data_IF_773491135832
#
_entry.id   IF_773491135832
#
_cell.length_a   1.000
_cell.length_b   1.000
_cell.length_c   1.000
_cell.angle_alpha   90.00
_cell.angle_beta   90.00
_cell.angle_gamma   90.00
#
_symmetry.space_group_name_H-M   'P 1'
#
loop_
_entity.id
_entity.type
_entity.pdbx_description
1 polymer ?
#
# COMPACT_ATOMS: atom_id res chain seq x y z
N UNK A 1 8.61 -13.29 -8.42
CA UNK A 1 9.01 -14.52 -7.36
C UNK A 1 9.40 -15.65 -8.68
N UNK A 2 11.04 -15.56 -7.78
CA UNK A 2 11.81 -16.89 -8.55
C UNK A 2 11.45 -18.07 -9.17
N UNK A 3 11.75 -18.35 -10.00
CA UNK A 3 11.66 -19.90 -10.61
C UNK A 3 13.17 -20.90 -10.49
N UNK A 4 13.03 -22.06 -10.85
CA UNK A 4 13.94 -22.68 -10.61
C UNK A 4 15.23 -22.94 -11.77
N UNK A 5 14.74 -22.26 -12.49
CA UNK A 5 15.32 -22.68 -13.82
C UNK A 5 15.69 -20.74 -14.80
N UNK A 6 15.97 -20.15 -13.82
CA UNK A 6 16.45 -18.52 -13.77
C UNK A 6 15.64 -17.72 -14.47
N UNK A 7 14.10 -17.70 -14.43
CA UNK A 7 12.80 -17.55 -14.63
C UNK A 7 11.99 -16.57 -13.74
N UNK A 8 11.34 -15.55 -13.60
CA UNK A 8 10.57 -15.02 -12.36
C UNK A 8 9.66 -14.69 -13.02
N UNK A 9 8.19 -14.70 -12.08
CA UNK A 9 7.04 -13.87 -12.10
C UNK A 9 7.10 -12.58 -11.22
N UNK A 10 6.60 -11.82 -12.72
CA UNK A 10 6.03 -10.49 -11.52
C UNK A 10 4.87 -10.03 -11.72
N UNK A 11 4.83 -9.28 -10.84
CA UNK A 11 2.85 -8.92 -10.73
C UNK A 11 2.42 -7.84 -12.43
N UNK A 12 1.56 -7.79 -12.52
CA UNK A 12 0.84 -7.23 -13.80
C UNK A 12 0.18 -5.58 -13.02
N UNK A 13 0.73 -4.97 -13.58
CA UNK A 13 -0.41 -3.58 -13.45
C UNK A 13 -2.08 -3.83 -13.56
N UNK A 14 -3.07 -3.35 -13.42
CA UNK A 14 -4.08 -3.53 -13.72
C UNK A 14 -4.33 -3.38 -15.62
N UNK A 15 -3.41 -2.46 -15.94
CA UNK A 15 -3.85 -2.04 -17.48
C UNK A 15 -3.11 -3.47 -18.25
N UNK A 16 -2.28 -3.84 -17.77
CA UNK A 16 -1.50 -5.09 -18.34
C UNK A 16 -2.44 -6.17 -18.26
N UNK A 17 -2.86 -6.51 -17.70
CA UNK A 17 -4.30 -7.67 -16.97
C UNK A 17 -4.99 -7.32 -17.60
N UNK A 18 -5.53 -6.04 -18.47
CA UNK A 18 -6.63 -6.16 -19.16
C UNK A 18 -5.85 -6.57 -20.39
N UNK A 19 -5.22 -6.25 -20.75
CA UNK A 19 -4.45 -6.34 -22.33
C UNK A 19 -4.28 -7.76 -22.24
N UNK A 20 -3.43 -7.94 -21.88
CA UNK A 20 -3.77 -9.80 -21.28
C UNK A 20 -4.83 -10.38 -21.85
N UNK A 21 -6.03 -10.13 -21.20
CA UNK A 21 -7.04 -10.59 -21.31
C UNK A 21 -7.97 -9.93 -22.87
N UNK A 22 -7.82 -9.07 -23.66
CA UNK A 22 -8.26 -8.88 -24.55
C UNK A 22 -7.63 -9.16 -25.32
N UNK A 23 -6.21 -9.72 -25.72
CA UNK A 23 -5.34 -9.92 -26.71
C UNK A 23 -5.72 -11.95 -26.71
N UNK A 24 -5.67 -12.18 -25.17
CA UNK A 24 -6.89 -13.67 -24.58
C UNK A 24 -7.82 -13.77 -25.62
N UNK A 25 -8.74 -13.09 -25.56
CA UNK A 25 -10.01 -12.89 -26.29
C UNK A 25 -9.87 -13.14 -27.78
N UNK A 26 -9.24 -12.24 -28.16
CA UNK A 26 -8.63 -12.35 -29.75
C UNK A 26 -7.90 -13.32 -30.37
N UNK A 27 -7.40 -14.10 -29.80
CA UNK A 27 -6.60 -15.14 -30.04
C UNK A 27 -7.69 -16.65 -29.91
N UNK A 28 -8.27 -16.55 -28.80
CA UNK A 28 -9.20 -17.30 -28.75
C UNK A 28 -10.56 -17.75 -30.39
N UNK A 29 -10.69 -16.32 -30.79
CA UNK A 29 -11.33 -16.20 -32.09
C UNK A 29 -11.00 -17.11 -33.16
N UNK A 30 -9.54 -17.89 -33.15
CA UNK A 30 -8.98 -18.93 -34.02
C UNK A 30 -9.21 -20.29 -33.44
N UNK A 31 -10.10 -20.42 -32.91
CA UNK A 31 -10.67 -21.42 -32.65
C UNK A 31 -10.10 -22.26 -31.56
N UNK A 32 -9.07 -21.57 -30.87
CA UNK A 32 -8.87 -22.69 -29.75
C UNK A 32 -9.33 -21.89 -28.17
N UNK A 33 -9.00 -22.53 -27.36
CA UNK A 33 -9.65 -22.85 -26.02
C UNK A 33 -8.93 -21.34 -25.53
N UNK A 34 -10.44 -20.61 -24.81
CA UNK A 34 -10.35 -19.50 -24.59
C UNK A 34 -9.04 -19.23 -23.11
N UNK A 35 -9.39 -20.08 -21.76
CA UNK A 35 -8.75 -20.44 -20.93
C UNK A 35 -7.55 -20.39 -20.67
N UNK A 36 -6.91 -21.29 -22.30
CA UNK A 36 -5.92 -21.52 -22.40
C UNK A 36 -5.16 -20.19 -22.97
N UNK A 37 -5.77 -19.54 -23.97
CA UNK A 37 -5.13 -18.30 -24.67
C UNK A 37 -5.29 -17.30 -23.65
N UNK A 38 -6.13 -16.72 -22.71
CA UNK A 38 -6.13 -15.71 -20.94
C UNK A 38 -4.98 -16.16 -20.64
N UNK A 39 -4.45 -17.31 -20.28
CA UNK A 39 -3.52 -17.61 -19.68
C UNK A 39 -2.08 -17.62 -20.19
N UNK A 40 -2.19 -17.27 -21.87
CA UNK A 40 -0.61 -17.47 -22.68
C UNK A 40 -0.11 -15.91 -22.48
N UNK A 41 -1.27 -15.34 -22.88
CA UNK A 41 -1.26 -13.68 -22.97
C UNK A 41 -0.90 -13.05 -21.72
N UNK A 42 -1.17 -13.88 -20.63
CA UNK A 42 -0.98 -13.19 -19.63
C UNK A 42 0.54 -13.68 -19.29
N UNK A 43 1.10 -14.76 -19.57
CA UNK A 43 2.21 -14.82 -18.65
C UNK A 43 3.28 -14.74 -20.26
N UNK A 44 3.19 -14.62 -21.47
CA UNK A 44 3.88 -13.28 -22.29
C UNK A 44 4.14 -12.00 -21.62
N UNK A 45 3.50 -11.75 -20.24
CA UNK A 45 3.68 -10.06 -19.62
C UNK A 45 4.59 -10.75 -18.40
N UNK A 46 3.80 -11.89 -18.01
CA UNK A 46 4.65 -12.21 -16.25
C UNK A 46 5.26 -12.61 -16.18
N UNK A 47 5.83 -13.61 -16.99
CA UNK A 47 7.00 -14.17 -16.91
C UNK A 47 8.73 -13.50 -18.01
N UNK A 48 9.25 -13.43 -16.69
CA UNK A 48 10.49 -12.82 -17.31
C UNK A 48 11.99 -13.41 -17.13
N UNK A 49 12.81 -12.68 -17.62
CA UNK A 49 14.42 -13.47 -17.38
C UNK A 49 15.17 -12.87 -16.26
N UNK A 50 15.28 -13.65 -15.00
CA UNK A 50 15.83 -13.10 -13.50
C UNK A 50 16.86 -12.14 -13.61
N UNK A 51 17.11 -11.41 -13.29
CA UNK A 51 17.55 -10.09 -13.23
C UNK A 51 17.33 -8.99 -14.15
N UNK A 52 16.73 -9.52 -15.31
CA UNK A 52 16.73 -8.54 -16.47
C UNK A 52 15.34 -7.85 -16.85
N UNK A 53 14.21 -8.03 -16.32
CA UNK A 53 13.08 -7.78 -16.72
C UNK A 53 12.40 -7.89 -18.08
N UNK A 54 13.15 -8.89 -18.64
CA UNK A 54 13.10 -9.15 -20.22
C UNK A 54 12.18 -10.16 -20.05
N UNK A 55 11.18 -9.79 -21.15
CA UNK A 55 9.87 -10.81 -21.13
C UNK A 55 10.19 -12.36 -21.79
N UNK A 56 10.08 -13.10 -21.54
CA UNK A 56 10.59 -14.37 -22.21
C UNK A 56 10.09 -14.70 -23.53
N UNK A 57 8.79 -13.90 -23.64
CA UNK A 57 8.06 -14.76 -25.06
C UNK A 57 7.45 -12.95 -25.65
N UNK A 58 7.64 -13.36 -26.88
CA UNK A 58 7.07 -11.53 -27.36
C UNK A 58 5.73 -11.20 -27.22
N UNK A 59 4.60 -12.60 -26.72
CA UNK A 59 3.55 -12.62 -27.15
C UNK A 59 2.47 -13.77 -26.94
N UNK A 60 1.27 -14.35 -26.39
CA UNK A 60 0.41 -15.40 -26.28
C UNK A 60 0.57 -16.49 -27.46
N UNK A 61 1.06 -15.98 -28.36
CA UNK A 61 1.01 -16.90 -29.99
C UNK A 61 2.60 -17.69 -29.27
N UNK A 62 3.71 -16.87 -29.28
CA UNK A 62 4.87 -17.17 -28.90
C UNK A 62 4.89 -18.79 -27.41
N UNK A 63 4.00 -17.97 -26.57
CA UNK A 63 3.84 -18.70 -25.48
C UNK A 63 2.82 -20.35 -25.68
N UNK A 64 1.93 -20.45 -26.94
CA UNK A 64 0.96 -21.40 -27.11
C UNK A 64 2.16 -22.35 -28.23
N UNK A 65 3.13 -21.67 -28.49
CA UNK A 65 4.29 -22.63 -29.53
C UNK A 65 5.01 -23.22 -28.54
N UNK A 66 5.45 -22.35 -27.74
CA UNK A 66 6.72 -22.33 -26.71
C UNK A 66 6.58 -23.74 -25.63
N UNK A 67 5.49 -23.43 -25.31
CA UNK A 67 5.04 -24.45 -23.88
C UNK A 67 3.72 -24.74 -23.86
N UNK A 68 3.67 -26.01 -23.63
CA UNK A 68 2.01 -27.02 -23.39
C UNK A 68 1.45 -26.38 -22.30
N UNK A 69 -0.01 -27.28 -22.80
CA UNK A 69 -1.16 -26.21 -22.00
C UNK A 69 -1.03 -26.78 -20.81
N UNK A 70 -0.18 -27.80 -20.22
CA UNK A 70 0.08 -28.43 -18.62
C UNK A 70 0.80 -27.49 -18.56
N UNK A 71 1.60 -26.95 -18.99
CA UNK A 71 2.94 -25.63 -18.22
C UNK A 71 2.61 -24.69 -18.21
N UNK A 72 1.73 -24.11 -19.46
CA UNK A 72 0.97 -22.80 -19.21
C UNK A 72 -0.33 -22.85 -18.09
N UNK A 73 -0.79 -24.03 -17.59
CA UNK A 73 -2.02 -23.83 -16.49
C UNK A 73 -1.14 -23.83 -15.07
N UNK A 74 0.03 -24.54 -14.89
CA UNK A 74 0.94 -24.73 -13.91
C UNK A 74 1.86 -23.14 -13.45
N UNK A 75 2.15 -22.48 -14.60
CA UNK A 75 2.42 -21.54 -14.69
C UNK A 75 1.36 -20.32 -14.33
N UNK A 76 0.53 -20.40 -15.06
CA UNK A 76 -0.53 -19.46 -14.69
C UNK A 76 -1.05 -19.52 -13.01
N UNK A 77 -1.26 -20.74 -12.79
CA UNK A 77 -1.69 -20.92 -11.38
C UNK A 77 -0.50 -20.51 -10.11
N UNK A 78 0.56 -20.50 -10.36
CA UNK A 78 1.52 -20.04 -9.73
C UNK A 78 1.63 -18.81 -9.64
N UNK A 79 1.48 -17.99 -10.74
CA UNK A 79 1.20 -16.34 -10.82
C UNK A 79 0.21 -15.63 -10.07
N UNK A 80 -1.51 -16.09 -10.60
CA UNK A 80 -2.41 -16.02 -9.29
C UNK A 80 -2.28 -16.39 -8.18
N UNK A 81 -1.37 -17.55 -7.61
CA UNK A 81 -1.26 -17.83 -6.43
C UNK A 81 -0.41 -16.73 -5.70
N UNK A 82 0.93 -15.87 -6.44
CA UNK A 82 1.82 -14.55 -6.21
C UNK A 82 0.92 -13.65 -6.07
N UNK A 83 0.10 -13.27 -6.89
CA UNK A 83 -0.69 -11.81 -7.31
C UNK A 83 -1.60 -11.73 -5.91
N UNK A 84 -2.46 -13.04 -5.79
CA UNK A 84 -3.08 -12.35 -4.61
C UNK A 84 -2.34 -12.49 -3.24
N UNK A 85 -1.15 -12.72 -2.94
CA UNK A 85 -0.17 -13.08 -1.81
C UNK A 85 0.34 -11.42 -1.90
N UNK A 86 0.63 -10.99 -2.64
CA UNK A 86 1.38 -9.68 -2.89
C UNK A 86 0.71 -8.66 -3.95
N UNK A 87 -0.28 -8.46 -4.05
CA UNK A 87 -1.33 -7.55 -4.80
C UNK A 87 -3.05 -8.10 -4.70
N UNK A 88 -3.57 -8.52 -3.03
CA UNK A 88 -4.51 -8.66 -2.88
C UNK A 88 -5.45 -7.64 -3.63
N UNK A 89 -6.30 -8.11 -4.39
CA UNK A 89 -7.72 -6.99 -5.32
C UNK A 89 -8.59 -6.74 -3.97
N UNK A 90 -9.32 -6.22 -4.60
CA UNK A 90 -10.71 -5.16 -3.58
C UNK A 90 -11.48 -5.67 -3.14
N UNK A 91 -11.81 -7.24 -3.26
CA UNK A 91 -12.84 -8.53 -2.81
C UNK A 91 -11.89 -8.69 -1.43
N UNK A 92 -10.95 -8.31 -0.98
CA UNK A 92 -10.46 -8.86 0.22
C UNK A 92 -11.55 -9.34 1.08
N UNK A 93 -11.19 -10.65 1.71
CA UNK A 93 -12.30 -11.10 2.90
C UNK A 93 -12.21 -10.10 4.35
N UNK A 94 -13.26 -10.24 4.79
CA UNK A 94 -13.07 -8.84 6.04
C UNK A 94 -11.88 -9.17 6.92
N UNK A 95 -12.24 -10.55 7.63
CA UNK A 95 -10.86 -10.49 8.14
C UNK A 95 -10.02 -10.05 7.92
N UNK A 96 -9.35 -10.06 6.37
CA UNK A 96 -7.82 -10.42 6.20
C UNK A 96 -7.82 -7.92 5.87
N UNK A 97 -8.89 -7.61 5.24
CA UNK A 97 -9.08 -6.49 5.98
C UNK A 97 -8.66 -5.53 7.09
N UNK A 98 -9.60 -6.14 7.93
CA UNK A 98 -8.85 -5.84 9.46
C UNK A 98 -7.65 -6.23 9.81
N UNK A 99 -7.19 -7.41 9.47
CA UNK A 99 -5.40 -7.54 9.41
C UNK A 99 -4.66 -6.92 8.94
N UNK A 100 -5.06 -6.13 7.85
CA UNK A 100 -4.27 -4.65 6.84
C UNK A 100 -4.08 -3.73 8.29
N UNK A 101 -5.90 -3.31 8.35
CA UNK A 101 -6.05 -2.32 9.23
C UNK A 101 -5.22 -2.42 10.29
N UNK A 102 -5.08 -3.66 11.55
CA UNK A 102 -4.40 -4.05 12.30
C UNK A 102 -2.73 -3.31 12.17
N UNK A 103 -2.24 -4.27 11.16
CA UNK A 103 -0.87 -3.50 10.46
C UNK A 103 -0.40 -2.11 10.51
N UNK A 104 -1.48 -1.50 9.66
CA UNK A 104 -1.23 -0.26 9.45
C UNK A 104 -1.37 0.55 11.14
N UNK A 105 -2.00 0.24 11.76
CA UNK A 105 -2.38 1.01 13.04
C UNK A 105 -1.00 0.84 14.04
N UNK A 106 -0.54 -0.04 13.77
CA UNK A 106 0.32 -0.60 14.52
C UNK A 106 2.04 0.07 13.90
N UNK A 107 2.10 0.67 12.84
CA UNK A 107 3.01 1.35 11.84
C UNK A 107 2.88 2.89 12.24
N UNK A 108 2.83 3.96 13.40
CA UNK A 108 2.27 5.10 13.36
C UNK A 108 3.02 6.30 11.96
N UNK A 109 4.31 5.55 11.73
CA UNK A 109 5.21 5.79 10.62
C UNK A 109 4.80 5.79 9.60
N UNK A 110 4.23 4.80 8.99
CA UNK A 110 3.35 4.90 7.39
C UNK A 110 1.85 5.54 7.90
N UNK A 111 1.05 5.62 9.05
CA UNK A 111 0.14 6.19 8.64
C UNK A 111 0.65 7.78 8.60
N UNK A 112 1.73 8.70 9.09
CA UNK A 112 2.16 9.70 8.67
C UNK A 112 2.27 9.88 7.61
N UNK A 113 2.92 9.21 6.72
CA UNK A 113 3.32 9.39 5.40
C UNK A 113 1.92 9.13 4.93
N UNK A 114 1.27 8.88 5.03
CA UNK A 114 0.05 8.33 4.33
C UNK A 114 -1.04 10.36 4.49
N UNK A 115 -0.54 10.97 5.91
CA UNK A 115 -1.34 11.65 5.69
C UNK A 115 -1.02 13.28 5.00
N UNK A 116 0.51 12.79 4.97
CA UNK A 116 1.40 14.11 4.68
C UNK A 116 1.10 13.67 2.92
N UNK A 117 1.39 12.76 1.84
CA UNK A 117 1.18 12.48 0.74
C UNK A 117 -0.63 12.62 0.40
N UNK A 118 -1.41 12.28 0.94
CA UNK A 118 -3.07 12.43 0.90
C UNK A 118 -3.17 14.14 1.38
N UNK A 119 -2.57 14.44 2.23
CA UNK A 119 -2.89 16.21 1.70
C UNK A 119 -2.03 17.08 0.45
N UNK A 120 -1.46 16.24 -0.31
CA UNK A 120 -0.85 17.20 -1.30
C UNK A 120 -1.20 16.42 -2.61
N UNK A 121 -2.15 15.03 -2.55
CA UNK A 121 -2.55 14.82 -3.82
C UNK A 121 -1.70 13.65 -4.12
N UNK A 122 -0.70 12.87 -3.50
CA UNK A 122 0.43 12.58 -4.16
C UNK A 122 -0.06 10.50 -3.59
N UNK A 123 0.30 9.50 -4.69
CA UNK A 123 0.07 8.67 -4.58
C UNK A 123 1.26 8.21 -3.66
N UNK A 124 1.46 7.29 -2.62
CA UNK A 124 2.61 6.45 -2.52
C UNK A 124 3.65 5.70 -3.60
N UNK A 125 2.78 5.41 -4.71
CA UNK A 125 3.61 4.58 -6.47
C UNK A 125 4.11 5.94 -7.16
N UNK A 126 4.06 7.16 -7.06
CA UNK A 126 4.84 8.24 -7.62
C UNK A 126 6.22 8.48 -7.28
N UNK A 127 6.81 8.92 -8.59
CA UNK A 127 8.13 8.72 -8.21
C UNK A 127 8.80 10.12 -7.32
N UNK A 128 8.20 11.19 -7.09
CA UNK A 128 8.59 12.39 -6.07
C UNK A 128 8.76 11.50 -4.50
N UNK A 129 6.95 11.16 -4.27
CA UNK A 129 6.77 10.21 -3.58
C UNK A 129 7.52 9.52 -2.49
N UNK A 130 8.67 8.38 -3.50
CA UNK A 130 9.32 7.69 -3.22
C UNK A 130 11.03 7.95 -3.19
N UNK A 131 10.68 9.29 -3.24
CA UNK A 131 12.26 9.97 -3.37
C UNK A 131 11.89 11.05 -1.79
N UNK A 132 10.84 10.74 -1.41
CA UNK A 132 11.09 12.02 0.27
C UNK A 132 11.41 10.52 1.08
N UNK A 133 12.29 11.61 2.18
CA UNK A 133 13.22 10.65 3.35
C UNK A 133 11.78 11.59 4.22
N UNK A 134 12.28 10.46 5.09
CA UNK A 134 11.63 10.57 6.82
C UNK A 134 11.72 12.07 7.33
N UNK A 135 12.84 12.91 7.07
CA UNK A 135 13.37 14.10 7.49
C UNK A 135 11.56 15.10 6.61
N UNK A 136 11.71 15.04 5.30
CA UNK A 136 10.31 15.69 4.42
C UNK A 136 9.21 15.48 4.78
N UNK A 137 9.07 14.23 5.31
CA UNK A 137 7.95 13.80 5.65
C UNK A 137 7.29 14.71 6.71
N UNK A 138 8.31 14.56 8.12
CA UNK A 138 8.06 15.35 9.15
C UNK A 138 8.35 17.14 8.78
N UNK A 139 9.00 17.10 8.28
CA UNK A 139 8.97 18.63 7.59
C UNK A 139 7.45 19.10 7.19
N UNK A 140 7.00 18.19 6.35
CA UNK A 140 5.09 18.50 6.18
C UNK A 140 4.26 18.55 6.96
N UNK A 141 4.90 17.74 7.76
CA UNK A 141 3.98 17.66 8.84
C UNK A 141 3.85 18.61 9.97
N UNK A 142 5.30 19.04 10.10
CA UNK A 142 5.40 19.95 10.87
C UNK A 142 4.83 21.48 10.25
N UNK A 143 4.98 22.01 9.20
CA UNK A 143 4.77 22.49 8.92
C UNK A 143 3.23 22.81 8.80
N UNK A 144 2.28 21.61 8.16
CA UNK A 144 1.02 21.93 7.91
C UNK A 144 0.31 21.60 10.19
N UNK A 145 0.98 21.61 10.55
CA UNK A 145 0.81 21.81 12.15
C UNK A 145 0.95 23.37 12.24
N UNK A 146 2.38 23.83 12.15
CA UNK A 146 1.84 25.36 12.36
C UNK A 146 1.06 26.42 11.24
N UNK A 147 0.79 25.69 10.07
CA UNK A 147 0.04 26.74 9.28
C UNK A 147 -1.61 26.68 10.43
N UNK A 148 -2.14 25.74 10.79
CA UNK A 148 -3.49 25.40 11.80
C UNK A 148 -2.82 26.06 12.78
N UNK A 149 -2.19 26.13 13.57
CA UNK A 149 -2.10 26.94 14.52
C UNK A 149 -2.27 28.65 14.21
N UNK A 150 -1.02 28.99 13.39
CA UNK A 150 -1.37 30.22 12.68
C UNK A 150 -2.77 31.06 12.74
N UNK A 151 -3.41 29.77 11.31
CA UNK A 151 -4.95 30.16 11.41
C UNK A 151 -5.60 30.27 12.52
N UNK A 152 -5.34 29.32 13.73
CA UNK A 152 -5.91 29.86 15.06
C UNK A 152 -5.89 31.18 15.74
N UNK A 153 -4.63 31.23 15.84
CA UNK A 153 -3.67 32.64 16.20
C UNK A 153 -4.87 33.92 15.14
N UNK A 154 -5.18 34.16 14.04
CA UNK A 154 -5.94 34.76 13.16
C UNK A 154 -6.89 34.76 14.08
N UNK A 155 -7.54 34.34 14.87
CA UNK A 155 -8.61 34.17 15.08
C UNK A 155 -9.13 35.36 16.24
N UNK A 156 -10.33 35.98 16.53
CA UNK A 156 -10.43 36.63 18.11
C UNK A 156 -10.57 36.04 18.89
N UNK A 157 -10.34 36.27 19.73
CA UNK A 157 -10.15 35.54 21.43
C UNK A 157 -11.42 34.67 21.70
N UNK A 158 -13.00 35.30 21.60
CA UNK A 158 -13.78 34.36 21.45
C UNK A 158 -13.97 33.05 20.24
N UNK A 159 -13.57 33.52 18.97
CA UNK A 159 -13.45 32.24 18.22
C UNK A 159 -12.50 31.10 18.55
N UNK A 160 -11.24 31.76 19.00
CA UNK A 160 -10.14 30.84 18.84
C UNK A 160 -10.41 29.89 20.67
N UNK A 161 -10.95 30.37 21.41
CA UNK A 161 -11.45 30.08 22.67
C UNK A 161 -12.54 28.61 22.73
N UNK A 162 -13.27 29.23 21.39
CA UNK A 162 -14.37 28.36 20.96
C UNK A 162 -14.04 27.18 19.59
N UNK A 163 -13.00 27.73 19.18
CA UNK A 163 -11.82 26.49 18.69
C UNK A 163 -11.38 25.14 19.41
N UNK A 164 -11.14 25.79 20.42
CA UNK A 164 -10.06 25.25 21.27
C UNK A 164 -11.07 24.24 22.19
N UNK A 165 -11.92 24.39 22.36
CA UNK A 165 -13.05 23.56 23.30
C UNK A 165 -13.16 22.16 22.70
N UNK A 166 -12.55 21.90 21.54
CA UNK A 166 -12.86 20.32 20.98
C UNK A 166 -14.25 20.24 21.22
N UNK A 167 -15.20 20.46 20.04
CA UNK A 167 -16.51 19.96 19.69
C UNK A 167 -16.54 19.17 18.76
N UNK A 168 -17.48 18.19 19.03
CA UNK A 168 -17.80 17.13 17.91
C UNK A 168 -18.34 17.84 16.71
N UNK A 169 -17.82 17.49 15.36
CA UNK A 169 -18.15 17.67 14.01
C UNK A 169 -19.40 17.53 13.53
N UNK A 170 -19.68 16.52 14.06
CA UNK A 170 -20.72 15.91 14.12
C UNK A 170 -22.38 16.89 14.73
N UNK A 171 -21.74 16.79 15.68
CA UNK A 171 -23.04 17.33 16.36
C UNK A 171 -22.82 18.66 17.06
N UNK A 172 -21.79 18.96 17.55
CA UNK A 172 -21.18 20.35 18.30
C UNK A 172 -21.14 20.17 19.40
N UNK A 173 -21.56 19.09 20.32
CA UNK A 173 -21.42 18.95 21.66
C UNK A 173 -19.86 19.40 21.98
N UNK A 174 -20.01 19.64 23.17
CA UNK A 174 -18.24 19.38 23.84
C UNK A 174 -17.89 18.04 23.82
N UNK A 175 -16.85 18.09 23.91
CA UNK A 175 -16.06 16.65 23.71
C UNK A 175 -15.40 16.48 25.58
N UNK A 176 -15.28 15.63 26.01
CA UNK A 176 -14.95 15.67 27.32
C UNK A 176 -13.17 15.87 27.12
N UNK A 177 -12.78 16.62 28.08
CA UNK A 177 -11.13 16.75 28.06
C UNK A 177 -10.41 15.76 28.22
N UNK A 178 -9.50 15.52 27.50
CA UNK A 178 -9.04 14.18 27.33
C UNK A 178 -7.93 14.75 28.13
N UNK A 179 -7.97 13.93 29.67
CA UNK A 179 -6.59 13.44 30.65
C UNK A 179 -5.27 13.35 29.81
N UNK A 180 -4.65 14.48 29.36
CA UNK A 180 -3.28 14.73 28.79
C UNK A 180 -2.21 13.42 29.58
N UNK A 181 -2.44 12.92 30.10
CA UNK A 181 -1.53 11.62 30.50
C UNK A 181 -1.73 10.70 30.41
N UNK A 182 -0.50 9.78 29.38
CA UNK A 182 -0.38 8.36 29.35
C UNK A 182 -0.90 7.88 30.48
N UNK A 183 -1.63 7.20 31.05
CA UNK A 183 -1.94 6.40 32.14
C UNK A 183 -1.51 5.21 32.73
N UNK A 184 -0.08 5.11 31.74
CA UNK A 184 0.66 3.95 31.54
C UNK A 184 1.75 4.32 32.23
N UNK A 185 2.14 5.91 32.38
CA UNK A 185 3.39 6.05 32.50
C UNK A 185 3.77 5.93 33.85
N UNK A 186 4.21 5.37 34.14
CA UNK A 186 4.84 4.79 36.10
C UNK A 186 6.20 6.44 35.83
N UNK A 187 5.36 7.43 36.45
CA UNK A 187 6.17 8.81 36.75
C UNK A 187 7.32 8.18 38.11
N UNK A 188 6.70 7.67 38.75
CA UNK A 188 8.22 6.87 40.32
C UNK A 188 9.49 6.50 39.51
N UNK A 189 9.11 5.49 38.43
CA UNK A 189 10.11 4.67 37.83
C UNK A 189 10.66 5.72 37.38
N UNK A 190 10.54 6.53 36.39
CA UNK A 190 10.77 7.18 35.35
C UNK A 190 11.96 8.21 36.07
N UNK A 191 11.45 8.91 37.34
CA UNK A 191 12.38 9.79 38.25
C UNK A 191 13.26 8.71 39.36
N UNK A 192 13.15 7.63 39.17
CA UNK A 192 13.96 6.59 39.48
C UNK A 192 15.25 6.32 39.12
N UNK A 193 14.53 6.15 37.48
CA UNK A 193 15.83 5.67 36.80
C UNK A 193 16.66 7.53 36.49
N UNK A 194 15.85 8.72 36.02
CA UNK A 194 16.83 10.06 36.31
C UNK A 194 18.26 9.94 37.28
N UNK A 195 17.62 9.34 38.50
CA UNK A 195 18.39 9.43 39.24
C UNK A 195 19.62 8.15 39.66
N UNK A 196 19.28 7.30 38.44
CA UNK A 196 20.11 6.15 38.58
C UNK A 196 19.84 4.91 39.09
N UNK A 197 18.93 4.96 39.82
CA UNK A 197 17.98 3.21 40.94
C UNK A 197 17.75 2.66 39.99
N UNK A 198 18.47 1.72 40.06
CA UNK A 198 17.48 0.58 38.67
C UNK A 198 18.28 -0.24 37.46
N UNK A 199 19.24 0.35 37.77
CA UNK A 199 20.49 -0.59 35.95
C UNK A 199 21.04 -1.50 36.63
N UNK A 200 20.79 -2.13 37.60
CA UNK A 200 21.08 -3.05 38.28
C UNK A 200 21.39 -4.73 37.22
#
# INVERSE_FOLDING_TARGET
MSLENGLELRLLSALEAMEARREGLELAEDGLERALCSNACLLARALEEAGGHTPVFSDGRAVLAGLTAEEIGALAGRWSRFSRENDPGLDLPGEELERVKGELREDPGERLRWRVLRQFGVLPTEGRARAMRDRDYLWCLANGLLDREEELERLCPSCRARALEGCCPACGQSLPEEETGNPTFDLERFEALKEGKGLD
#
